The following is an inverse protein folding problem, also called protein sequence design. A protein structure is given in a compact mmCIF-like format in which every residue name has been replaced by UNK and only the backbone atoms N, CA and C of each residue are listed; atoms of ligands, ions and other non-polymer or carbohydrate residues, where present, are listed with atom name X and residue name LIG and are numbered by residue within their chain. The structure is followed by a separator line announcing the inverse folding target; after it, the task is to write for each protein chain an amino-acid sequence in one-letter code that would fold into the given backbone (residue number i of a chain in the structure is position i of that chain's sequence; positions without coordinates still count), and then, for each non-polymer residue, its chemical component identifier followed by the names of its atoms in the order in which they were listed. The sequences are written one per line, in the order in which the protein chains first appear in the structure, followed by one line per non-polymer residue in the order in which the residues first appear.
data_IF_367918373903
#
_entry.id   IF_367918373903
#
_cell.length_a   1.000
_cell.length_b   1.000
_cell.length_c   1.000
_cell.angle_alpha   90.00
_cell.angle_beta   90.00
_cell.angle_gamma   90.00
#
_symmetry.space_group_name_H-M   'P 1'
#
loop_
_entity.id
_entity.type
_entity.pdbx_description
1 polymer ?
#
# COMPACT_ATOMS: atom_id res chain seq x y z
N UNK A 1 66.02 32.47 22.71
CA UNK A 1 65.54 32.00 23.32
C UNK A 1 63.82 31.84 23.25
N UNK A 2 63.05 30.78 22.98
CA UNK A 2 61.93 30.31 22.45
C UNK A 2 61.03 30.32 23.85
N UNK A 3 59.80 30.96 23.51
CA UNK A 3 58.77 31.17 24.68
C UNK A 3 57.47 30.84 23.55
N UNK A 4 56.23 29.96 23.96
CA UNK A 4 55.17 29.46 23.44
C UNK A 4 54.18 29.68 23.05
N UNK A 5 53.26 29.39 22.08
CA UNK A 5 51.70 29.21 21.82
C UNK A 5 50.77 29.71 22.79
N UNK A 6 49.57 30.46 21.91
CA UNK A 6 48.38 30.39 22.07
C UNK A 6 47.84 30.51 21.26
N UNK A 7 47.12 29.37 20.73
CA UNK A 7 46.20 28.90 19.62
C UNK A 7 44.78 29.29 20.48
N UNK A 8 43.73 29.64 19.10
CA UNK A 8 42.31 29.39 19.60
C UNK A 8 41.55 29.28 18.19
N UNK A 9 41.09 27.75 17.67
CA UNK A 9 41.12 27.36 16.87
C UNK A 9 39.67 27.07 17.33
N UNK A 10 38.21 27.73 16.63
CA UNK A 10 37.25 27.35 17.19
C UNK A 10 36.76 26.43 15.75
N UNK A 11 37.29 25.34 15.96
CA UNK A 11 36.50 24.27 15.19
C UNK A 11 35.00 23.40 15.75
N UNK A 12 34.11 24.42 15.34
CA UNK A 12 32.53 24.08 15.94
C UNK A 12 32.17 22.60 15.01
N UNK A 13 32.35 21.75 16.03
CA UNK A 13 31.79 20.54 16.12
C UNK A 13 30.04 20.71 15.32
N UNK A 14 30.04 20.61 14.66
CA UNK A 14 28.73 19.87 13.57
C UNK A 14 28.38 18.68 14.22
N UNK A 15 27.98 18.07 15.02
CA UNK A 15 27.12 17.22 15.36
C UNK A 15 26.11 16.63 14.83
N UNK A 16 25.89 16.32 13.48
CA UNK A 16 24.79 15.68 12.26
C UNK A 16 24.10 14.79 13.32
N UNK A 17 23.72 14.93 14.59
CA UNK A 17 22.76 13.43 14.70
C UNK A 17 22.11 13.21 14.00
N UNK A 18 22.32 12.06 13.54
CA UNK A 18 20.96 11.41 12.13
C UNK A 18 20.03 10.73 13.02
N UNK A 19 18.89 11.69 12.96
CA UNK A 19 17.44 11.34 13.37
C UNK A 19 16.65 10.30 12.32
N UNK A 20 16.32 9.07 13.01
CA UNK A 20 15.57 7.74 12.51
C UNK A 20 14.39 8.18 12.56
N UNK A 21 13.68 9.15 11.32
CA UNK A 21 12.47 9.08 11.08
C UNK A 21 11.96 7.69 10.83
N UNK A 22 10.93 7.29 11.94
CA UNK A 22 10.13 5.89 11.84
C UNK A 22 9.28 6.39 10.35
N UNK A 23 9.19 4.98 9.36
CA UNK A 23 8.13 5.37 8.37
C UNK A 23 6.76 5.78 8.90
N UNK A 24 6.05 6.55 7.96
CA UNK A 24 4.85 7.04 8.54
C UNK A 24 3.79 5.65 7.84
N UNK A 25 3.02 5.44 8.61
CA UNK A 25 1.44 4.61 8.56
C UNK A 25 0.54 5.48 8.00
N UNK A 26 0.31 4.99 6.53
CA UNK A 26 -0.58 5.27 5.28
C UNK A 26 -2.20 5.54 6.99
N UNK A 27 -2.97 6.73 6.43
CA UNK A 27 -3.95 6.82 7.35
C UNK A 27 -5.41 7.07 6.69
N UNK A 28 -6.61 6.18 6.89
CA UNK A 28 -7.62 5.72 5.91
C UNK A 28 -8.23 7.23 5.64
N UNK A 29 -8.69 7.56 5.06
CA UNK A 29 -9.05 9.28 5.03
C UNK A 29 -10.56 9.07 4.15
N UNK A 30 -11.01 10.15 4.63
CA UNK A 30 -12.25 10.10 3.86
C UNK A 30 -13.01 10.02 2.52
N UNK A 31 -11.87 10.18 1.44
CA UNK A 31 -11.97 9.52 0.44
C UNK A 31 -12.11 7.91 0.25
N UNK A 32 -11.65 7.05 1.35
CA UNK A 32 -12.07 5.92 1.91
C UNK A 32 -10.63 4.35 1.02
N UNK A 33 -9.67 4.99 1.41
CA UNK A 33 -8.49 4.83 0.60
C UNK A 33 -7.25 5.08 1.97
N UNK A 34 -6.33 4.30 2.43
CA UNK A 34 -5.22 4.82 3.32
C UNK A 34 -3.87 5.86 2.33
N UNK A 35 -3.62 6.79 3.06
CA UNK A 35 -2.71 7.74 2.41
C UNK A 35 -1.34 8.24 3.35
N UNK A 36 -0.49 8.19 2.59
CA UNK A 36 0.62 9.11 3.64
C UNK A 36 1.22 10.00 2.48
N UNK A 37 2.25 10.90 2.48
CA UNK A 37 2.59 11.89 1.88
C UNK A 37 3.32 11.14 0.73
N UNK A 38 3.62 9.93 0.43
CA UNK A 38 4.26 9.50 -0.10
C UNK A 38 3.62 8.42 -1.13
N UNK A 39 2.40 7.84 -0.56
CA UNK A 39 1.95 6.26 -0.80
C UNK A 39 0.45 6.57 -0.20
N UNK A 40 -0.59 6.62 -1.55
CA UNK A 40 -1.55 5.85 -1.57
C UNK A 40 -1.77 4.57 -1.44
N UNK A 41 -2.64 3.57 -0.92
CA UNK A 41 -3.12 2.15 -0.80
C UNK A 41 -4.54 2.62 -0.97
N UNK A 42 -5.03 1.97 -2.28
CA UNK A 42 -6.29 2.01 -2.61
C UNK A 42 -6.75 0.45 -2.84
N UNK A 43 -7.62 0.07 -1.85
CA UNK A 43 -8.12 -1.15 -1.88
C UNK A 43 -9.72 -1.22 -2.21
N UNK A 44 -9.80 -2.49 -3.32
CA UNK A 44 -10.67 -2.84 -4.26
C UNK A 44 -11.67 -1.44 -4.76
N UNK A 45 -10.96 -0.22 -4.67
CA UNK A 45 -11.92 1.06 -5.37
C UNK A 45 -12.69 1.22 -6.83
N UNK A 46 -11.71 0.34 -7.48
CA UNK A 46 -12.21 -0.15 -8.97
C UNK A 46 -12.52 -1.51 -8.78
N UNK A 47 -13.08 -1.72 -10.12
CA UNK A 47 -13.00 -3.72 -10.64
C UNK A 47 -12.98 -3.68 -12.25
N UNK A 48 -12.61 -4.14 -12.83
CA UNK A 48 -12.36 -4.89 -13.80
C UNK A 48 -13.77 -5.33 -14.65
N UNK A 49 -14.04 -5.41 -15.54
CA UNK A 49 -15.19 -5.80 -16.27
C UNK A 49 -14.98 -7.27 -17.13
N UNK A 50 -15.72 -8.12 -16.37
CA UNK A 50 -15.79 -9.44 -16.72
C UNK A 50 -14.83 -10.28 -17.67
N UNK A 51 -14.88 -9.83 -18.93
CA UNK A 51 -14.12 -10.29 -19.63
C UNK A 51 -12.10 -9.88 -19.54
N UNK A 52 -12.09 -8.72 -18.78
CA UNK A 52 -10.37 -8.53 -18.66
C UNK A 52 -10.12 -8.45 -17.19
N UNK A 53 -10.20 -9.79 -17.21
CA UNK A 53 -9.59 -10.16 -15.37
C UNK A 53 -8.24 -9.81 -15.24
N UNK A 54 -7.56 -9.61 -16.50
CA UNK A 54 -5.87 -9.43 -16.24
C UNK A 54 -5.73 -7.54 -16.59
N UNK A 55 -6.50 -6.94 -16.88
CA UNK A 55 -6.35 -5.47 -16.90
C UNK A 55 -5.64 -4.77 -16.20
N UNK A 56 -4.85 -5.39 -15.22
CA UNK A 56 -4.38 -4.71 -14.21
C UNK A 56 -4.95 -3.41 -13.45
N UNK A 57 -6.18 -3.65 -13.44
CA UNK A 57 -6.71 -2.74 -12.67
C UNK A 57 -7.34 -3.66 -11.23
N UNK A 58 -7.69 -2.79 -10.52
CA UNK A 58 -8.69 -3.77 -9.18
C UNK A 58 -7.94 -4.59 -8.25
N UNK A 59 -8.24 -4.72 -7.03
CA UNK A 59 -7.47 -5.11 -6.15
C UNK A 59 -6.77 -4.28 -5.41
N UNK A 60 -5.62 -4.27 -4.94
CA UNK A 60 -4.79 -3.63 -3.76
C UNK A 60 -3.77 -2.99 -4.78
N UNK A 61 -4.37 -1.86 -5.22
CA UNK A 61 -3.22 -0.41 -6.28
C UNK A 61 -2.28 0.30 -4.93
N UNK A 62 -0.90 0.17 -5.65
CA UNK A 62 -0.07 1.23 -4.61
C UNK A 62 0.55 2.40 -5.57
N UNK A 63 0.02 3.51 -4.84
CA UNK A 63 0.42 4.62 -5.69
C UNK A 63 1.28 5.30 -5.26
N UNK A 64 2.81 5.52 -5.96
CA UNK A 64 3.59 6.08 -5.37
C UNK A 64 3.77 7.38 -6.20
N UNK A 65 3.90 8.25 -5.04
CA UNK A 65 3.83 9.75 -5.97
C UNK A 65 2.87 10.60 -6.98
N UNK A 66 1.71 9.54 -7.09
CA UNK A 66 0.83 9.67 -7.95
C UNK A 66 0.87 8.77 -9.17
N UNK A 67 2.02 8.27 -8.94
CA UNK A 67 1.82 7.00 -9.65
C UNK A 67 1.56 5.38 -9.67
N UNK A 68 1.02 4.88 -10.48
CA UNK A 68 0.36 3.50 -9.87
C UNK A 68 1.34 2.54 -10.22
N UNK A 69 2.72 1.91 -8.83
CA UNK A 69 3.50 1.33 -9.49
C UNK A 69 3.08 -0.26 -8.97
N UNK A 70 2.36 -0.84 -8.53
CA UNK A 70 1.73 -1.95 -7.99
C UNK A 70 0.10 -2.05 -8.17
N UNK A 71 -0.60 -3.33 -8.58
CA UNK A 71 -2.35 -3.70 -8.30
C UNK A 71 -2.13 -5.18 -8.48
N UNK A 72 -3.50 -5.63 -8.41
CA UNK A 72 -4.05 -6.94 -8.05
C UNK A 72 -4.02 -7.07 -6.96
N UNK A 73 -4.35 -8.88 -6.53
CA UNK A 73 -4.26 -9.22 -5.20
C UNK A 73 -5.33 -9.56 -4.95
N UNK A 74 -6.04 -9.96 -5.77
CA UNK A 74 -7.65 -11.33 -5.20
C UNK A 74 -6.76 -12.71 -5.85
N UNK A 75 -7.61 -13.52 -5.27
CA UNK A 75 -7.59 -14.71 -4.99
C UNK A 75 -7.52 -15.42 -6.24
N UNK A 76 -6.77 -16.16 -6.67
CA UNK A 76 -6.70 -17.19 -7.65
C UNK A 76 -6.37 -18.28 -8.05
N UNK A 77 -7.31 -19.44 -8.34
CA UNK A 77 -7.64 -20.65 -7.99
C UNK A 77 -6.76 -21.76 -8.29
N UNK A 78 -6.25 -20.98 -10.14
CA UNK A 78 -5.35 -21.96 -10.99
C UNK A 78 -3.66 -21.77 -10.21
N UNK A 79 -2.93 -23.19 -10.95
CA UNK A 79 -1.82 -22.64 -10.32
C UNK A 79 -1.13 -21.79 -11.92
N UNK A 80 -0.14 -21.29 -11.00
CA UNK A 80 0.46 -20.01 -11.83
C UNK A 80 1.68 -21.13 -13.14
N UNK A 81 2.24 -20.45 -14.49
CA UNK A 81 1.25 -19.03 -15.16
C UNK A 81 0.60 -19.41 -15.88
N UNK A 82 -0.50 -19.39 -14.90
CA UNK A 82 -2.02 -18.92 -15.88
C UNK A 82 -2.65 -17.47 -16.02
N UNK A 83 -2.74 -17.50 -17.62
CA UNK A 83 -3.36 -15.94 -18.13
C UNK A 83 -4.62 -15.87 -18.26
N UNK A 84 -5.93 -17.23 -18.21
CA UNK A 84 -6.80 -16.68 -18.35
C UNK A 84 -7.75 -17.21 -17.72
N UNK A 85 -7.20 -17.04 -16.04
CA UNK A 85 -7.72 -17.70 -15.34
C UNK A 85 -8.93 -17.40 -14.75
N UNK A 86 -10.50 -17.84 -14.10
CA UNK A 86 -11.39 -17.52 -13.82
C UNK A 86 -11.26 -16.51 -12.57
N UNK A 87 -11.57 -15.86 -12.80
CA UNK A 87 -11.73 -14.52 -11.87
C UNK A 87 -12.83 -14.46 -10.72
N UNK A 88 -12.86 -13.97 -9.42
CA UNK A 88 -13.34 -14.13 -8.78
C UNK A 88 -14.82 -13.01 -8.76
N UNK A 89 -16.25 -13.57 -8.36
CA UNK A 89 -17.48 -12.40 -8.23
C UNK A 89 -17.08 -11.65 -7.19
N UNK A 90 -17.20 -10.40 -7.70
CA UNK A 90 -16.85 -9.36 -6.65
C UNK A 90 -18.18 -9.09 -5.89
N UNK A 91 -18.39 -9.31 -4.59
CA UNK A 91 -20.13 -9.48 -4.13
C UNK A 91 -19.98 -7.88 -2.83
N UNK A 92 -18.95 -7.39 -1.98
CA UNK A 92 -19.34 -6.45 -1.35
C UNK A 92 -17.71 -5.53 -1.27
N UNK A 93 -17.76 -4.09 -1.00
CA UNK A 93 -16.90 -3.77 -0.19
C UNK A 93 -17.21 -2.89 0.69
N UNK A 94 -16.22 -2.96 1.95
CA UNK A 94 -17.06 -2.55 3.36
C UNK A 94 -15.43 -1.47 4.18
N UNK A 95 -16.06 -0.17 3.78
CA UNK A 95 -14.99 0.90 5.16
C UNK A 95 -15.26 1.13 6.06
N UNK A 96 -14.93 1.00 7.31
CA UNK A 96 -14.99 1.27 8.67
C UNK A 96 -13.74 1.87 8.97
N UNK A 97 -14.32 3.24 8.88
CA UNK A 97 -13.98 4.37 9.81
C UNK A 97 -13.26 4.43 11.16
N UNK A 98 -14.45 3.83 11.59
CA UNK A 98 -14.01 3.84 13.46
C UNK A 98 -12.49 2.65 13.67
N UNK A 99 -12.09 1.63 13.32
CA UNK A 99 -11.73 0.74 12.93
C UNK A 99 -10.14 1.26 12.26
N UNK A 100 -10.40 1.76 11.23
CA UNK A 100 -9.39 2.19 10.06
C UNK A 100 -9.34 0.96 9.28
N UNK A 101 -10.35 0.47 9.18
CA UNK A 101 -10.77 -1.29 8.20
C UNK A 101 -11.13 -0.74 6.65
N UNK A 102 -10.83 -1.68 5.64
CA UNK A 102 -11.06 -2.03 4.13
C UNK A 102 -11.33 -3.40 4.03
N UNK A 103 -12.46 -3.47 4.06
CA UNK A 103 -12.39 -4.95 3.34
C UNK A 103 -13.41 -5.19 2.25
N UNK A 104 -12.92 -5.77 1.18
CA UNK A 104 -13.87 -6.50 0.36
C UNK A 104 -14.11 -8.15 0.20
N UNK A 105 -15.53 -8.50 0.18
CA UNK A 105 -15.66 -9.92 -0.08
C UNK A 105 -15.94 -10.05 -1.71
N UNK A 106 -15.02 -11.30 -2.11
CA UNK A 106 -15.35 -11.93 -3.15
C UNK A 106 -15.66 -13.32 -2.76
N UNK A 107 -16.28 -14.32 -4.27
CA UNK A 107 -16.80 -15.56 -4.36
C UNK A 107 -16.62 -15.95 -5.55
N UNK A 108 -16.65 -17.16 -5.79
CA UNK A 108 -16.22 -18.35 -6.54
C UNK A 108 -17.34 -18.99 -6.99
N UNK A 109 -18.16 -18.79 -6.54
CA UNK A 109 -19.81 -19.28 -7.06
C UNK A 109 -19.67 -21.09 -7.23
N UNK A 110 -19.24 -21.24 -8.63
CA UNK A 110 -19.08 -22.43 -9.28
C UNK A 110 -18.05 -24.21 -7.94
N UNK A 111 -17.56 -23.19 -7.11
CA UNK A 111 -16.74 -23.38 -6.25
C UNK A 111 -17.24 -23.56 -4.71
N UNK A 112 -18.19 -23.13 -4.20
CA UNK A 112 -18.88 -22.39 -3.10
C UNK A 112 -17.45 -21.99 -2.12
N UNK A 113 -17.01 -21.49 -2.83
CA UNK A 113 -15.80 -20.68 -2.14
C UNK A 113 -16.28 -19.13 -1.92
N UNK A 114 -16.02 -18.70 -0.43
CA UNK A 114 -16.09 -17.13 -0.52
C UNK A 114 -15.36 -16.66 0.09
N UNK A 115 -14.66 -15.41 0.07
CA UNK A 115 -13.33 -15.17 0.94
C UNK A 115 -13.40 -13.53 1.20
N UNK A 116 -12.94 -13.23 2.26
CA UNK A 116 -12.78 -11.68 2.36
C UNK A 116 -11.17 -11.21 2.64
N UNK A 117 -11.12 -10.25 1.79
CA UNK A 117 -9.97 -9.44 2.18
C UNK A 117 -9.71 -8.24 2.76
N UNK A 118 -9.12 -7.81 4.02
CA UNK A 118 -8.99 -6.90 4.80
C UNK A 118 -7.75 -6.47 4.80
N UNK A 119 -8.01 -5.39 4.79
CA UNK A 119 -6.85 -4.43 4.60
C UNK A 119 -6.46 -3.43 5.83
N UNK A 120 -5.46 -2.89 6.64
CA UNK A 120 -5.29 -2.08 8.07
C UNK A 120 -3.79 -1.77 7.78
N UNK A 121 -3.70 -0.62 8.27
CA UNK A 121 -2.30 0.14 8.24
C UNK A 121 -1.05 -0.42 8.93
#
# INVERSE_FOLDING_TARGET
MLKPLLAVAIAGAFATASTITLAATPKLNDKQYFSQPSLDVVVFSNWYNGLFGDSKISGVELIHFGERTATNGDVRLSATPEQWDPIPTFVERKVDQASGTISATLAYPEYDFTYTITARP
#
